data_IF_129756846733
#
_entry.id   IF_129756846733
#
_cell.length_a   1.000
_cell.length_b   1.000
_cell.length_c   1.000
_cell.angle_alpha   90.00
_cell.angle_beta   90.00
_cell.angle_gamma   90.00
#
_symmetry.space_group_name_H-M   'P 1'
#
loop_
_entity.id
_entity.type
_entity.pdbx_description
1 polymer ?
#
# COMPACT_ATOMS: atom_id res chain seq x y z
N UNK A 1 -13.38 12.95 -16.67
CA UNK A 1 -13.39 12.39 -15.56
C UNK A 1 -11.86 11.97 -14.78
N UNK A 2 -11.57 12.59 -14.07
CA UNK A 2 -10.28 12.85 -13.93
C UNK A 2 -8.97 12.03 -13.86
N UNK A 3 -8.08 11.45 -14.41
CA UNK A 3 -7.24 10.80 -14.01
C UNK A 3 -6.01 10.54 -12.61
N UNK A 4 -5.87 11.92 -12.46
CA UNK A 4 -5.71 11.84 -11.30
C UNK A 4 -6.33 11.01 -10.26
N UNK A 5 -7.51 11.27 -10.10
CA UNK A 5 -8.46 10.84 -9.09
C UNK A 5 -8.52 9.42 -9.36
N UNK A 6 -8.02 8.69 -10.39
CA UNK A 6 -8.01 7.23 -10.50
C UNK A 6 -6.62 6.48 -9.99
N UNK A 7 -5.51 7.87 -9.95
CA UNK A 7 -4.89 7.42 -9.86
C UNK A 7 -4.15 6.79 -8.22
N UNK A 8 -4.90 7.97 -7.45
CA UNK A 8 -4.85 8.36 -6.02
C UNK A 8 -5.68 7.37 -5.49
N UNK A 9 -6.90 6.70 -6.08
CA UNK A 9 -7.29 5.87 -5.58
C UNK A 9 -7.18 4.77 -5.58
N UNK A 10 -6.41 4.62 -6.76
CA UNK A 10 -5.23 3.40 -6.77
C UNK A 10 -4.47 2.75 -5.68
N UNK A 11 -3.44 3.87 -5.56
CA UNK A 11 -2.58 3.72 -4.50
C UNK A 11 -3.18 3.72 -3.16
N UNK A 12 -4.40 4.19 -2.66
CA UNK A 12 -5.42 3.95 -1.65
C UNK A 12 -5.54 2.49 -1.61
N UNK A 13 -6.11 2.10 -2.49
CA UNK A 13 -6.51 0.71 -2.96
C UNK A 13 -5.53 -0.25 -1.95
N UNK A 14 -4.17 -0.05 -3.09
CA UNK A 14 -2.97 -0.98 -2.53
C UNK A 14 -2.42 -0.96 -1.37
N UNK A 15 -2.63 0.16 -0.39
CA UNK A 15 -2.35 0.41 1.25
C UNK A 15 -3.43 0.10 1.83
N UNK A 16 -4.61 -0.45 1.11
CA UNK A 16 -5.38 -1.05 2.55
C UNK A 16 -5.66 -1.91 2.70
N UNK A 17 -5.00 -2.65 0.88
CA UNK A 17 -5.26 -4.48 0.74
C UNK A 17 -3.87 -4.54 1.01
N UNK A 18 -2.79 -3.53 1.69
CA UNK A 18 -1.48 -4.36 2.41
C UNK A 18 -2.11 -4.34 3.80
N UNK A 19 -2.58 -3.48 4.46
CA UNK A 19 -2.84 -3.58 5.54
C UNK A 19 -3.65 -5.10 5.66
N UNK A 20 -4.36 -5.88 5.26
CA UNK A 20 -5.25 -6.87 5.20
C UNK A 20 -4.55 -8.01 5.16
N UNK A 21 -3.66 -8.04 4.34
CA UNK A 21 -2.27 -8.77 4.05
C UNK A 21 -1.53 -8.89 5.34
N UNK A 22 -1.04 -7.92 5.73
CA UNK A 22 -0.35 -7.95 7.29
C UNK A 22 -0.85 -8.56 8.64
N UNK A 23 -2.56 -7.83 8.22
CA UNK A 23 -3.49 -8.34 9.62
C UNK A 23 -3.74 -9.79 9.40
N UNK A 24 -3.71 -10.13 8.38
CA UNK A 24 -4.19 -11.72 7.86
C UNK A 24 -2.94 -12.61 8.06
N UNK A 25 -1.79 -12.57 7.61
CA UNK A 25 -0.48 -12.84 8.10
C UNK A 25 -0.24 -12.96 10.00
N UNK A 26 -0.10 -11.61 10.21
CA UNK A 26 -0.19 -12.09 11.50
C UNK A 26 -1.25 -12.66 12.50
N UNK A 27 -2.54 -12.75 11.99
CA UNK A 27 -3.49 -13.56 12.47
C UNK A 27 -2.86 -15.41 12.32
N UNK A 28 -2.54 -15.87 11.26
CA UNK A 28 -2.54 -16.40 10.74
C UNK A 28 -0.80 -17.37 11.31
N UNK A 29 0.17 -16.52 11.80
CA UNK A 29 1.11 -16.92 12.08
C UNK A 29 2.24 -17.31 11.39
N UNK A 30 2.25 -16.45 9.89
CA UNK A 30 2.90 -16.49 8.79
C UNK A 30 3.64 -15.51 9.05
N UNK A 31 4.78 -15.91 9.87
CA UNK A 31 6.06 -14.55 9.37
C UNK A 31 6.62 -14.22 8.12
N UNK A 32 6.83 -15.33 7.23
CA UNK A 32 7.15 -14.74 6.52
C UNK A 32 6.42 -13.93 5.14
N UNK A 33 5.23 -14.33 4.82
CA UNK A 33 3.64 -13.38 4.53
C UNK A 33 3.59 -11.91 5.33
N UNK A 34 4.13 -12.12 6.58
CA UNK A 34 4.06 -10.70 7.47
C UNK A 34 5.06 -10.22 7.37
N UNK A 35 6.58 -10.46 7.41
CA UNK A 35 7.59 -9.42 6.29
C UNK A 35 7.36 -8.97 4.52
N UNK A 36 6.93 -9.87 4.68
CA UNK A 36 6.59 -9.48 2.96
C UNK A 36 5.26 -8.63 2.82
N UNK A 37 4.22 -8.52 3.36
CA UNK A 37 3.21 -8.02 3.72
C UNK A 37 3.78 -6.47 4.13
N UNK A 38 4.54 -6.68 5.20
CA UNK A 38 5.45 -5.32 5.97
C UNK A 38 5.95 -4.81 4.80
N UNK A 39 6.80 -5.02 4.22
CA UNK A 39 7.41 -4.84 2.85
C UNK A 39 6.85 -4.19 2.10
N UNK A 40 5.74 -4.63 1.54
CA UNK A 40 4.88 -4.36 0.11
C UNK A 40 4.01 -3.06 1.07
N UNK A 41 3.85 -3.37 2.40
CA UNK A 41 3.16 -2.43 2.98
C UNK A 41 4.55 -0.79 2.56
N UNK A 42 5.29 -0.86 2.85
CA UNK A 42 6.24 0.11 2.91
C UNK A 42 6.37 0.32 1.48
N UNK A 43 6.80 -0.16 0.83
CA UNK A 43 7.18 0.19 -0.43
C UNK A 43 5.69 0.98 -1.10
N UNK A 44 4.70 0.67 -0.93
CA UNK A 44 3.38 1.36 -1.67
C UNK A 44 3.32 2.79 -1.01
N UNK A 45 3.66 2.91 0.72
CA UNK A 45 3.39 4.08 0.87
C UNK A 45 4.56 4.89 0.43
N UNK A 46 5.54 5.00 0.25
CA UNK A 46 6.69 5.48 -0.55
C UNK A 46 6.30 5.70 -1.56
N UNK A 47 6.01 4.67 -2.60
CA UNK A 47 6.07 5.13 -3.80
C UNK A 47 4.17 6.26 -4.09
N UNK A 48 3.54 6.18 -3.24
CA UNK A 48 2.69 6.97 -2.90
C UNK A 48 3.13 8.28 -2.43
N UNK A 49 4.00 8.85 -1.99
CA UNK A 49 4.50 9.83 -1.73
C UNK A 49 4.76 11.17 -2.77
N UNK A 50 5.86 10.70 -3.95
CA UNK A 50 5.61 11.44 -4.83
C UNK A 50 4.12 11.64 -5.69
N UNK A 51 3.37 10.72 -5.58
CA UNK A 51 1.74 10.79 -6.30
C UNK A 51 1.43 12.36 -5.56
N UNK A 52 1.44 12.58 -4.17
CA UNK A 52 1.21 13.71 -3.61
C UNK A 52 2.52 15.23 -3.66
N UNK A 53 3.50 14.47 -3.52
CA UNK A 53 4.67 15.46 -4.20
C UNK A 53 5.05 16.20 -5.61
N UNK A 54 3.91 16.73 -6.02
CA UNK A 54 3.56 17.02 -7.64
C UNK A 54 4.02 18.21 -7.13
N UNK A 55 5.55 18.99 -6.82
CA UNK A 55 5.95 20.43 -7.02
C UNK A 55 6.28 20.74 -8.05
N UNK A 56 5.43 21.05 -9.38
CA UNK A 56 5.34 21.85 -10.67
C UNK A 56 5.62 20.80 -11.61
#
# INVERSE_FOLDING_TARGET
MNETFFIKLGWWLFVTSAIFFVLAAWRSGDWLSLAGGLAFLAANAAFMVPVYWHRK
#
